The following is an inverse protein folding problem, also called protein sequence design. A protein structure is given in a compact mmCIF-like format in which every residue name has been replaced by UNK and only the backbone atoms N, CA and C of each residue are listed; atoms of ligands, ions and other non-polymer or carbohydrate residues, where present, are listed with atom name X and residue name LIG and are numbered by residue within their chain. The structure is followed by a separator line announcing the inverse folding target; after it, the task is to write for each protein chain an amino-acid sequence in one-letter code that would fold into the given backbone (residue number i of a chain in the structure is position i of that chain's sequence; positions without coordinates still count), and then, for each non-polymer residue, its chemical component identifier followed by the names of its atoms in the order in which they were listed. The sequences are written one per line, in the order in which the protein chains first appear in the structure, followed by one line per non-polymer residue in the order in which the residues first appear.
data_IF_637601577448
#
_entry.id   IF_637601577448
#
_cell.length_a   1.000
_cell.length_b   1.000
_cell.length_c   1.000
_cell.angle_alpha   90.00
_cell.angle_beta   90.00
_cell.angle_gamma   90.00
#
_symmetry.space_group_name_H-M   'P 1'
#
loop_
_entity.id
_entity.type
_entity.pdbx_description
1 polymer ?
#
# COMPACT_ATOMS: atom_id res chain seq x y z
N UNK A 1 -9.97 18.05 4.05
CA UNK A 1 -9.62 16.91 3.50
C UNK A 1 -10.19 15.70 3.40
N UNK A 2 -10.53 15.64 2.49
CA UNK A 2 -11.70 14.62 1.92
C UNK A 2 -10.80 13.25 1.12
N UNK A 3 -11.04 11.93 1.90
CA UNK A 3 -10.77 10.68 1.06
C UNK A 3 -11.76 9.71 0.99
N UNK A 4 -11.96 9.65 -0.39
CA UNK A 4 -13.02 8.96 -1.16
C UNK A 4 -12.75 7.54 -1.97
N UNK A 5 -13.55 6.96 -2.30
CA UNK A 5 -13.38 5.82 -3.30
C UNK A 5 -11.48 5.11 -3.21
N UNK A 6 -11.30 4.39 -1.77
CA UNK A 6 -10.33 3.66 -1.36
C UNK A 6 -10.32 2.68 -2.25
N UNK A 7 -8.85 2.23 -3.15
CA UNK A 7 -9.04 0.92 -3.49
C UNK A 7 -7.92 0.16 -3.25
N UNK A 8 -8.01 -0.87 -2.65
CA UNK A 8 -6.30 -1.43 -2.59
C UNK A 8 -6.12 -2.36 -3.40
N UNK A 9 -4.94 -2.28 -4.20
CA UNK A 9 -4.39 -3.55 -4.83
C UNK A 9 -3.40 -4.12 -4.37
N UNK A 10 -2.94 -5.84 -4.99
CA UNK A 10 -1.84 -6.56 -3.92
C UNK A 10 -2.07 -6.87 -2.51
N UNK A 11 -2.86 -6.60 -2.08
CA UNK A 11 -3.41 -7.00 -0.61
C UNK A 11 -2.65 -8.98 -0.55
N UNK A 12 -3.76 -9.15 -1.75
CA UNK A 12 -3.96 -10.95 -1.48
C UNK A 12 -2.67 -10.98 -1.90
N UNK A 13 -1.93 -10.93 -2.78
CA UNK A 13 -0.88 -11.14 -3.90
C UNK A 13 0.46 -11.29 -2.12
N UNK A 14 0.48 -10.42 -1.28
CA UNK A 14 1.44 -9.80 -0.42
C UNK A 14 1.33 -10.56 0.43
N UNK A 15 0.36 -10.94 0.89
CA UNK A 15 -0.08 -12.11 2.19
C UNK A 15 0.34 -13.50 1.56
N UNK A 16 0.17 -13.82 0.74
CA UNK A 16 0.71 -15.07 -0.15
C UNK A 16 2.23 -15.22 0.04
N UNK A 17 2.78 -13.79 -0.54
CA UNK A 17 4.07 -14.16 -1.07
C UNK A 17 5.05 -13.78 0.56
N UNK A 18 4.40 -12.92 1.54
CA UNK A 18 4.72 -13.31 2.67
C UNK A 18 5.62 -14.26 3.18
N UNK A 19 4.39 -15.46 2.78
CA UNK A 19 4.74 -17.10 3.62
C UNK A 19 5.61 -17.84 2.49
N UNK A 20 6.06 -17.11 1.14
CA UNK A 20 6.78 -18.06 0.94
C UNK A 20 8.33 -18.42 1.13
N UNK A 21 8.77 -17.84 1.74
CA UNK A 21 9.97 -18.11 2.70
C UNK A 21 10.08 -19.09 3.68
N UNK A 22 8.60 -19.72 4.09
CA UNK A 22 8.46 -20.42 4.66
C UNK A 22 7.25 -21.69 4.50
N UNK A 23 7.01 -21.52 3.35
CA UNK A 23 6.58 -22.49 2.63
C UNK A 23 7.36 -23.42 1.94
N UNK A 24 6.98 -24.84 1.75
CA UNK A 24 7.66 -25.91 0.93
C UNK A 24 7.28 -25.36 -0.36
N UNK A 25 5.35 -25.35 -0.55
CA UNK A 25 4.81 -25.70 -1.55
C UNK A 25 4.33 -24.13 -1.48
N UNK A 26 4.52 -23.49 -2.83
CA UNK A 26 4.47 -22.07 -2.89
C UNK A 26 2.67 -21.98 -3.52
N UNK A 27 2.20 -22.92 -4.09
CA UNK A 27 0.99 -22.62 -4.50
C UNK A 27 0.06 -23.01 -3.93
N UNK A 28 0.23 -23.24 -2.27
CA UNK A 28 -0.62 -23.60 -1.17
C UNK A 28 -0.88 -22.02 -0.29
N UNK A 29 -0.44 -21.62 -0.27
CA UNK A 29 -0.03 -20.16 0.18
C UNK A 29 -1.17 -19.30 -0.09
N UNK A 30 -2.17 -19.50 0.96
CA UNK A 30 -4.00 -18.64 0.79
C UNK A 30 -3.66 -17.04 1.41
N UNK A 31 -4.10 -16.06 1.09
CA UNK A 31 -4.29 -15.00 1.27
C UNK A 31 -5.15 -14.78 2.54
N UNK A 32 -5.22 -15.63 3.45
CA UNK A 32 -6.02 -15.27 4.81
C UNK A 32 -4.69 -14.69 5.57
N UNK A 33 -4.99 -13.83 6.29
CA UNK A 33 -4.29 -12.92 7.60
C UNK A 33 -4.74 -14.01 8.69
N UNK A 34 -3.15 -14.25 9.26
CA UNK A 34 -3.26 -15.08 10.16
C UNK A 34 -2.40 -13.82 11.20
N UNK A 35 -1.92 -14.77 12.63
CA UNK A 35 -1.23 -13.59 13.68
C UNK A 35 0.05 -13.25 13.19
N UNK A 36 0.80 -14.30 12.42
CA UNK A 36 1.91 -14.53 11.43
C UNK A 36 2.18 -12.96 10.82
N UNK A 37 1.05 -12.74 10.59
CA UNK A 37 0.78 -11.35 9.05
C UNK A 37 0.84 -10.28 10.13
N UNK A 38 -0.36 -10.35 10.65
CA UNK A 38 -0.33 -9.39 11.60
C UNK A 38 1.10 -8.83 12.30
N UNK A 39 1.78 -9.18 12.77
CA UNK A 39 2.85 -9.52 13.47
C UNK A 39 4.03 -9.13 12.64
N UNK A 40 4.22 -8.91 11.14
CA UNK A 40 4.83 -8.61 9.98
C UNK A 40 4.76 -7.40 9.94
N UNK A 41 3.19 -7.03 9.43
CA UNK A 41 2.62 -5.50 9.81
C UNK A 41 2.91 -4.21 10.75
N UNK A 42 3.33 -5.31 11.46
CA UNK A 42 3.57 -4.34 12.92
C UNK A 42 5.42 -4.50 13.49
N UNK A 43 6.11 -4.90 12.39
CA UNK A 43 7.34 -5.33 12.80
C UNK A 43 7.65 -3.59 12.55
N UNK A 44 9.06 -3.55 13.42
CA UNK A 44 9.74 -2.21 13.55
C UNK A 44 10.81 -1.85 11.91
N UNK A 45 10.80 -0.70 11.52
CA UNK A 45 11.62 -0.58 10.29
C UNK A 45 13.39 -0.75 10.20
N UNK A 46 13.30 -1.46 9.59
CA UNK A 46 14.66 -2.15 9.72
C UNK A 46 15.12 -3.47 9.76
N UNK A 47 14.08 -4.02 10.67
CA UNK A 47 13.95 -5.22 11.01
C UNK A 47 13.75 -6.43 9.94
N UNK A 48 13.46 -6.28 8.50
CA UNK A 48 14.48 -6.66 7.52
C UNK A 48 13.17 -7.69 6.70
N UNK A 49 11.68 -7.80 7.80
CA UNK A 49 10.88 -8.73 7.84
C UNK A 49 9.47 -8.05 7.57
N UNK A 50 9.51 -6.53 7.47
CA UNK A 50 9.15 -5.06 6.86
C UNK A 50 8.50 -4.59 5.52
N UNK A 51 9.22 -5.67 5.15
CA UNK A 51 9.23 -5.27 2.99
C UNK A 51 7.44 -6.03 2.54
N UNK A 52 6.76 -6.62 3.32
CA UNK A 52 5.91 -7.12 2.77
C UNK A 52 4.58 -6.03 2.18
N UNK A 53 4.69 -5.07 3.53
CA UNK A 53 3.75 -3.69 3.19
C UNK A 53 3.97 -3.13 1.80
N UNK A 54 5.41 -3.42 1.34
CA UNK A 54 6.13 -2.49 0.00
C UNK A 54 5.31 -2.72 -0.88
N UNK A 55 4.55 -4.12 -0.63
CA UNK A 55 3.62 -4.60 -2.30
C UNK A 55 2.93 -4.37 -2.48
N UNK A 56 1.92 -3.81 -1.40
CA UNK A 56 0.84 -3.31 -1.44
C UNK A 56 0.38 -1.46 -2.42
N UNK A 57 -0.37 -1.28 -2.71
CA UNK A 57 -0.71 -0.56 -3.64
C UNK A 57 -1.90 0.01 -3.22
N UNK A 58 -2.39 1.47 -2.46
CA UNK A 58 -3.52 1.64 -2.20
C UNK A 58 -3.68 2.95 -3.16
N UNK A 59 -4.72 3.24 -3.76
CA UNK A 59 -5.18 4.17 -4.74
C UNK A 59 -6.69 5.13 -4.18
N UNK A 60 -6.45 6.28 -4.00
CA UNK A 60 -7.58 6.64 -3.47
C UNK A 60 -8.32 8.42 -3.89
N UNK A 61 -8.72 8.97 -4.02
CA UNK A 61 -9.40 10.22 -4.52
C UNK A 61 -9.22 10.66 -3.24
N UNK A 62 -8.35 12.06 -2.90
CA UNK A 62 -8.10 13.09 -2.04
C UNK A 62 -8.28 14.34 -2.52
N UNK A 63 -9.12 14.96 -1.82
CA UNK A 63 -9.36 16.65 -2.08
C UNK A 63 -7.87 16.90 -0.77
N UNK A 64 -7.06 17.86 -1.43
CA UNK A 64 -5.93 18.38 -0.35
C UNK A 64 -6.07 19.77 -0.99
N UNK A 65 -5.66 20.60 0.35
CA UNK A 65 -5.40 22.37 -0.13
C UNK A 65 -4.40 22.11 -1.01
N UNK A 66 -4.03 23.44 -1.79
CA UNK A 66 -2.81 23.88 -3.02
C UNK A 66 -1.12 23.52 -1.95
N UNK A 67 -1.19 24.39 -0.78
CA UNK A 67 0.17 23.56 -0.11
C UNK A 67 0.20 22.25 -0.02
N UNK A 68 -0.58 21.62 0.50
CA UNK A 68 -0.48 20.44 0.78
C UNK A 68 -0.16 19.20 -0.51
N UNK A 69 -0.88 19.73 -1.39
CA UNK A 69 -0.35 19.06 -2.73
C UNK A 69 0.97 19.77 -3.36
N UNK A 70 1.35 20.67 -3.94
CA UNK A 70 2.76 20.90 -3.60
C UNK A 70 4.49 20.58 -3.21
N UNK A 71 3.98 20.22 -1.57
CA UNK A 71 4.59 19.37 -0.86
C UNK A 71 4.46 17.94 -1.00
N UNK A 72 3.13 17.57 -1.58
CA UNK A 72 3.24 16.00 -1.45
C UNK A 72 3.91 15.72 -2.94
N UNK A 73 3.59 16.24 -4.11
CA UNK A 73 4.45 16.36 -5.00
C UNK A 73 6.35 16.36 -5.01
N UNK A 74 6.80 16.94 -4.09
CA UNK A 74 8.13 16.32 -3.54
C UNK A 74 8.36 14.75 -3.38
N UNK A 75 7.52 13.77 -3.33
CA UNK A 75 7.83 12.30 -2.79
C UNK A 75 7.29 11.86 -3.60
N UNK A 76 8.30 10.65 -4.13
CA UNK A 76 8.51 10.09 -5.67
C UNK A 76 7.86 8.84 -5.20
N UNK A 77 7.42 7.97 -3.74
CA UNK A 77 6.77 6.89 -3.36
C UNK A 77 4.87 7.22 -3.67
N UNK A 78 4.24 9.06 -3.93
CA UNK A 78 3.12 8.50 -3.98
C UNK A 78 3.01 9.03 -5.55
N UNK A 79 2.13 8.04 -6.20
CA UNK A 79 1.74 8.42 -7.99
C UNK A 79 0.47 9.17 -8.23
N UNK A 80 0.82 10.00 -8.66
CA UNK A 80 -0.69 10.90 -9.54
C UNK A 80 -1.33 10.30 -10.96
N UNK A 81 -2.26 10.22 -10.65
CA UNK A 81 -3.13 9.83 -11.91
C UNK A 81 -3.87 11.35 -12.68
N UNK A 82 -4.37 11.62 -11.89
CA UNK A 82 -5.03 13.14 -12.77
C UNK A 82 -5.22 13.95 -11.02
N UNK A 83 -5.15 15.13 -11.66
CA UNK A 83 -5.62 16.41 -10.31
C UNK A 83 -6.99 16.69 -10.77
N UNK A 84 -8.25 16.04 -9.77
CA UNK A 84 -9.30 17.04 -9.76
C UNK A 84 -8.77 18.38 -9.13
N UNK A 85 -8.18 19.28 -9.72
CA UNK A 85 -8.80 20.65 -9.30
C UNK A 85 -10.63 20.97 -10.09
N UNK A 86 -11.02 21.70 -9.72
CA UNK A 86 -12.22 22.49 -10.34
C UNK A 86 -11.86 23.44 -11.55
N UNK A 87 -10.57 23.46 -12.01
CA UNK A 87 -10.19 24.10 -13.27
C UNK A 87 -9.41 22.76 -13.95
N UNK A 88 -10.54 22.36 -14.78
CA UNK A 88 -10.19 22.54 -16.46
C UNK A 88 -9.52 23.45 -17.00
N UNK A 89 -8.32 23.82 -17.98
CA UNK A 89 -8.11 24.94 -18.33
C UNK A 89 -8.41 25.83 -18.73
#
# INVERSE_FOLDING_TARGET
MKIENVKIYDLEESIAASKYPMSTDTEKCKSNITDTVIKLAQSNKGEGHDQFMTGIRVAFDSTFSNKAWVELERYRFVEFVSLIDGRVA
#
